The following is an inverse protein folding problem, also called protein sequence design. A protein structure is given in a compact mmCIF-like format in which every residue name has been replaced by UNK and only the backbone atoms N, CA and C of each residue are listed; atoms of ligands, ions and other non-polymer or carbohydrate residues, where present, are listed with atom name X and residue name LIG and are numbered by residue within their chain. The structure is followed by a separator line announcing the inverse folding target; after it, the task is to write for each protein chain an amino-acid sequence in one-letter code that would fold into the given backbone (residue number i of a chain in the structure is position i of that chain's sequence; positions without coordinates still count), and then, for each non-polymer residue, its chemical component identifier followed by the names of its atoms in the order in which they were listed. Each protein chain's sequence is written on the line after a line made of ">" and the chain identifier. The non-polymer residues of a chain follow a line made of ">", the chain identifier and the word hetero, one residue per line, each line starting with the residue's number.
data_IF_660196470053
#
_entry.id   IF_660196470053
#
_cell.length_a   1.000
_cell.length_b   1.000
_cell.length_c   1.000
_cell.angle_alpha   90.00
_cell.angle_beta   90.00
_cell.angle_gamma   90.00
#
_symmetry.space_group_name_H-M   'P 1'
#
loop_
_entity.id
_entity.type
_entity.pdbx_description
1 polymer ?
#
# COMPACT_ATOMS: atom_id res chain seq x y z
N UNK A 1 -52.13 31.77 -50.26
CA UNK A 1 -53.13 31.61 -49.57
C UNK A 1 -53.81 30.74 -49.14
N UNK A 2 -53.58 30.35 -47.82
CA UNK A 2 -55.09 31.18 -47.05
C UNK A 2 -55.77 29.76 -47.06
N UNK A 3 -56.38 29.00 -46.11
CA UNK A 3 -56.19 29.03 -44.48
C UNK A 3 -56.56 27.61 -43.89
N UNK A 4 -56.03 27.58 -42.38
CA UNK A 4 -56.79 26.87 -40.98
C UNK A 4 -57.62 27.55 -41.00
N UNK A 5 -58.66 27.37 -39.88
CA UNK A 5 -58.97 25.95 -39.94
C UNK A 5 -60.73 26.10 -39.89
N UNK A 6 -60.98 24.76 -39.28
CA UNK A 6 -62.49 24.40 -38.58
C UNK A 6 -62.57 23.59 -37.51
N UNK A 7 -62.07 24.01 -36.61
CA UNK A 7 -62.41 22.87 -35.17
C UNK A 7 -63.89 22.69 -35.45
N UNK A 8 -64.49 22.06 -34.71
CA UNK A 8 -65.61 22.09 -33.99
C UNK A 8 -65.26 20.57 -33.33
N UNK A 9 -65.63 21.72 -31.66
CA UNK A 9 -65.11 20.45 -30.52
C UNK A 9 -66.44 20.05 -30.36
N UNK A 10 -66.68 18.82 -29.86
CA UNK A 10 -67.09 18.08 -29.21
C UNK A 10 -66.70 17.37 -28.17
N UNK A 11 -66.37 18.34 -26.45
CA UNK A 11 -65.83 17.17 -25.71
C UNK A 11 -67.04 16.56 -24.54
N UNK A 12 -66.72 14.90 -24.81
CA UNK A 12 -67.24 14.57 -23.43
C UNK A 12 -66.04 13.54 -23.80
N UNK A 13 -65.76 13.50 -22.20
CA UNK A 13 -65.52 12.22 -20.98
C UNK A 13 -64.32 11.27 -21.50
N UNK A 14 -63.49 11.77 -20.64
CA UNK A 14 -62.56 11.05 -19.95
C UNK A 14 -62.34 9.44 -19.97
N UNK A 15 -61.59 8.89 -21.24
CA UNK A 15 -60.44 7.79 -20.77
C UNK A 15 -59.35 8.09 -21.30
N UNK A 16 -58.43 8.46 -20.37
CA UNK A 16 -57.01 8.25 -20.66
C UNK A 16 -56.98 7.02 -20.05
N UNK A 17 -57.22 6.06 -20.96
CA UNK A 17 -56.39 4.77 -21.11
C UNK A 17 -54.82 5.35 -21.68
N UNK A 18 -54.05 5.33 -20.61
CA UNK A 18 -52.67 5.58 -20.99
C UNK A 18 -52.47 4.36 -21.71
N UNK A 19 -52.48 4.98 -23.02
CA UNK A 19 -51.67 3.45 -24.00
C UNK A 19 -49.74 3.61 -23.35
N UNK A 20 -49.90 2.89 -22.17
CA UNK A 20 -48.90 2.38 -22.08
C UNK A 20 -48.14 0.98 -22.92
N UNK A 21 -47.52 1.64 -24.42
CA UNK A 21 -46.72 0.78 -24.60
C UNK A 21 -46.31 -0.71 -24.29
N UNK A 22 -46.96 -1.74 -24.31
CA UNK A 22 -46.67 -3.22 -24.21
C UNK A 22 -45.08 -3.18 -24.35
N UNK A 23 -44.24 -3.74 -23.43
CA UNK A 23 -43.04 -3.81 -23.41
C UNK A 23 -42.64 -4.58 -24.31
N UNK A 24 -41.86 -3.51 -25.35
CA UNK A 24 -41.07 -3.92 -26.87
C UNK A 24 -40.61 -5.29 -25.74
N UNK A 25 -41.22 -6.85 -27.26
CA UNK A 25 -40.64 -7.96 -26.18
C UNK A 25 -39.23 -8.31 -26.05
N UNK A 26 -38.94 -8.06 -24.84
CA UNK A 26 -37.50 -8.01 -24.57
C UNK A 26 -37.23 -9.43 -24.56
N UNK A 27 -36.31 -9.66 -25.55
CA UNK A 27 -35.82 -11.10 -25.93
C UNK A 27 -35.12 -11.29 -24.01
N UNK A 28 -35.88 -12.46 -23.29
CA UNK A 28 -35.81 -13.00 -22.08
C UNK A 28 -34.20 -13.76 -23.22
N UNK A 29 -33.13 -12.85 -22.79
CA UNK A 29 -31.86 -13.67 -22.49
C UNK A 29 -31.76 -14.90 -21.81
N UNK A 30 -32.09 -16.09 -22.08
CA UNK A 30 -32.35 -17.36 -20.75
C UNK A 30 -30.53 -17.45 -21.12
N UNK A 31 -30.15 -17.84 -20.34
CA UNK A 31 -29.11 -18.63 -19.85
C UNK A 31 -29.01 -19.90 -20.59
N UNK A 32 -27.74 -20.08 -21.51
CA UNK A 32 -27.65 -21.38 -22.56
C UNK A 32 -27.84 -22.88 -21.18
N UNK A 33 -28.50 -23.45 -21.46
CA UNK A 33 -28.73 -24.94 -20.45
C UNK A 33 -27.44 -25.74 -20.85
N UNK A 34 -26.47 -26.20 -19.29
CA UNK A 34 -25.73 -26.62 -19.53
C UNK A 34 -25.65 -27.88 -19.62
N UNK A 35 -25.71 -28.06 -21.16
CA UNK A 35 -25.67 -29.26 -21.92
C UNK A 35 -23.99 -30.02 -21.53
N UNK A 36 -23.10 -30.10 -20.78
CA UNK A 36 -21.95 -30.96 -20.35
C UNK A 36 -22.65 -31.99 -19.50
N UNK A 37 -21.59 -32.79 -19.78
CA UNK A 37 -21.72 -34.18 -19.01
C UNK A 37 -21.32 -33.67 -17.27
N UNK A 38 -22.31 -34.94 -16.33
CA UNK A 38 -21.76 -34.82 -14.90
C UNK A 38 -20.44 -34.84 -14.90
N UNK A 39 -19.68 -35.55 -15.34
CA UNK A 39 -18.26 -36.16 -15.12
C UNK A 39 -17.52 -34.47 -15.57
N UNK A 40 -18.25 -33.61 -16.74
CA UNK A 40 -17.32 -32.90 -17.05
C UNK A 40 -17.72 -31.68 -15.93
N UNK A 41 -18.60 -31.23 -15.62
CA UNK A 41 -19.32 -30.46 -14.39
C UNK A 41 -18.17 -30.81 -13.00
N UNK A 42 -18.54 -32.42 -12.75
CA UNK A 42 -17.73 -32.55 -11.76
C UNK A 42 -15.52 -32.39 -11.56
N UNK A 43 -15.45 -32.41 -12.96
CA UNK A 43 -14.00 -32.06 -13.17
C UNK A 43 -13.54 -30.74 -12.90
N UNK A 44 -14.93 -29.95 -13.32
CA UNK A 44 -14.55 -28.05 -13.57
C UNK A 44 -14.74 -28.11 -11.76
N UNK A 45 -15.82 -28.45 -10.41
CA UNK A 45 -15.52 -28.32 -9.89
C UNK A 45 -14.64 -28.56 -8.31
N UNK A 46 -13.54 -29.40 -9.26
CA UNK A 46 -12.57 -30.20 -8.22
C UNK A 46 -11.40 -29.01 -9.07
N UNK A 47 -11.29 -28.62 -10.23
CA UNK A 47 -10.45 -28.01 -11.05
C UNK A 47 -10.85 -26.03 -10.08
N UNK A 48 -11.64 -25.81 -9.68
CA UNK A 48 -12.14 -24.68 -9.29
C UNK A 48 -11.61 -24.56 -7.46
N UNK A 49 -11.74 -25.66 -7.25
CA UNK A 49 -11.64 -25.45 -5.63
C UNK A 49 -10.02 -25.85 -5.78
N UNK A 50 -9.21 -26.69 -6.37
CA UNK A 50 -7.50 -26.34 -6.73
C UNK A 50 -7.22 -25.16 -6.65
N UNK A 51 -7.93 -24.27 -7.62
CA UNK A 51 -7.38 -22.66 -7.92
C UNK A 51 -7.59 -22.23 -6.35
N UNK A 52 -8.99 -22.40 -5.83
CA UNK A 52 -9.55 -21.62 -4.40
C UNK A 52 -8.16 -21.91 -3.66
N UNK A 53 -7.54 -23.59 -3.46
CA UNK A 53 -7.28 -23.50 -2.19
C UNK A 53 -5.38 -22.93 -2.52
N UNK A 54 -4.83 -23.44 -3.50
CA UNK A 54 -4.08 -22.32 -4.32
C UNK A 54 -3.60 -20.92 -4.15
N UNK A 55 -4.73 -20.36 -4.45
CA UNK A 55 -4.89 -18.86 -4.15
C UNK A 55 -4.77 -18.84 -2.98
N UNK A 56 -5.50 -19.58 -1.87
CA UNK A 56 -5.39 -19.31 -0.09
C UNK A 56 -3.76 -19.77 0.20
N UNK A 57 -3.29 -20.96 -0.37
CA UNK A 57 -1.59 -21.36 0.14
C UNK A 57 -1.00 -19.92 -0.22
N UNK A 58 -1.08 -19.09 -1.37
CA UNK A 58 -0.36 -17.92 -1.89
C UNK A 58 -0.34 -16.57 -0.89
N UNK A 59 -1.43 -16.82 -0.64
CA UNK A 59 -2.11 -15.10 0.49
C UNK A 59 -1.64 -16.05 1.44
N UNK A 60 -1.76 -16.77 2.15
CA UNK A 60 -0.79 -17.26 3.34
C UNK A 60 0.60 -17.24 3.47
N UNK A 61 1.41 -17.32 2.34
CA UNK A 61 2.21 -17.26 2.25
C UNK A 61 2.88 -15.53 1.86
N UNK A 62 1.99 -15.01 1.09
CA UNK A 62 2.47 -13.77 1.17
C UNK A 62 2.35 -12.65 2.53
N UNK A 63 1.26 -13.44 3.39
CA UNK A 63 1.22 -12.67 4.79
C UNK A 63 2.30 -13.65 5.68
N UNK A 64 2.73 -14.51 5.20
CA UNK A 64 4.04 -15.11 6.38
C UNK A 64 5.30 -13.84 6.15
N UNK A 65 5.50 -13.64 4.54
CA UNK A 65 6.28 -12.97 4.29
C UNK A 65 6.57 -11.42 4.65
N UNK A 66 5.30 -10.62 4.67
CA UNK A 66 4.85 -9.67 5.33
C UNK A 66 4.94 -9.31 6.77
N UNK A 67 4.82 -10.21 7.14
CA UNK A 67 5.18 -10.41 8.81
C UNK A 67 6.55 -10.76 9.21
N UNK A 68 7.28 -11.42 8.46
CA UNK A 68 8.26 -11.62 8.87
C UNK A 68 9.46 -10.30 8.54
N UNK A 69 9.29 -9.33 7.48
CA UNK A 69 9.37 -8.65 7.18
C UNK A 69 9.30 -7.23 8.37
N UNK A 70 7.99 -7.20 8.54
CA UNK A 70 7.49 -6.60 9.81
C UNK A 70 8.33 -6.58 10.82
N UNK A 71 8.62 -7.85 11.17
CA UNK A 71 9.38 -8.13 12.89
C UNK A 71 10.51 -7.69 12.68
N UNK A 72 11.39 -7.95 11.43
CA UNK A 72 12.52 -7.22 11.16
C UNK A 72 12.78 -6.02 10.94
N UNK A 73 11.64 -5.10 9.82
CA UNK A 73 11.89 -3.97 10.63
C UNK A 73 11.70 -3.44 11.79
N UNK A 74 10.69 -4.17 12.75
CA UNK A 74 10.37 -3.93 14.06
C UNK A 74 11.96 -3.88 14.98
N UNK A 75 12.89 -4.97 14.75
CA UNK A 75 13.77 -5.55 15.80
C UNK A 75 14.79 -4.36 15.44
N UNK A 76 15.05 -3.81 13.83
CA UNK A 76 16.17 -3.07 13.26
C UNK A 76 16.06 -1.40 14.02
N UNK A 77 14.29 -0.96 13.84
CA UNK A 77 14.62 0.12 14.59
C UNK A 77 14.69 0.56 15.86
N UNK A 78 14.27 -1.04 16.95
CA UNK A 78 14.46 -0.94 18.27
C UNK A 78 15.83 -0.76 18.50
N UNK A 79 16.74 -1.29 17.60
CA UNK A 79 18.39 -1.09 18.19
C UNK A 79 18.95 0.69 17.95
N UNK A 80 17.92 1.09 17.22
CA UNK A 80 18.61 2.94 17.29
C UNK A 80 17.09 3.40 18.26
N UNK A 81 16.23 3.15 18.78
CA UNK A 81 15.23 3.98 19.75
C UNK A 81 15.68 4.48 20.75
N UNK A 82 17.05 3.90 21.59
CA UNK A 82 17.82 5.15 22.25
C UNK A 82 18.33 6.04 21.78
N UNK A 83 18.98 5.47 21.05
CA UNK A 83 20.03 6.64 19.87
C UNK A 83 19.06 7.84 19.44
N UNK A 84 17.82 7.30 18.87
CA UNK A 84 17.29 8.79 18.59
C UNK A 84 16.89 9.50 19.32
N UNK A 85 16.17 8.95 20.59
CA UNK A 85 15.50 9.50 21.60
C UNK A 85 16.65 10.56 22.59
N UNK A 86 17.40 10.15 22.51
CA UNK A 86 18.67 10.38 23.35
C UNK A 86 19.34 11.68 22.17
N UNK A 87 19.42 11.78 20.80
CA UNK A 87 19.52 13.06 20.45
C UNK A 87 18.56 13.51 19.75
N UNK A 88 17.22 13.30 19.74
CA UNK A 88 15.92 13.94 19.71
C UNK A 88 16.04 15.15 21.28
N UNK A 89 16.28 14.51 22.31
CA UNK A 89 16.18 15.14 23.65
C UNK A 89 17.45 16.72 23.43
N UNK A 90 18.83 16.14 22.78
CA UNK A 90 19.77 17.15 22.88
C UNK A 90 19.60 17.79 21.89
N UNK A 91 18.96 17.47 20.46
CA UNK A 91 18.67 18.45 19.78
C UNK A 91 18.13 19.68 19.79
N UNK A 92 17.09 19.73 21.05
CA UNK A 92 16.90 20.62 20.85
C UNK A 92 17.47 21.91 21.97
N UNK A 93 18.40 21.96 22.26
CA UNK A 93 19.53 22.26 22.90
C UNK A 93 20.74 23.01 22.48
N UNK A 94 21.21 21.61 20.98
CA UNK A 94 22.45 21.97 20.76
C UNK A 94 22.11 21.70 19.22
N UNK A 95 22.41 22.69 18.40
CA UNK A 95 22.48 23.20 16.95
C UNK A 95 23.49 22.09 16.47
N UNK A 96 24.52 21.88 16.94
CA UNK A 96 25.53 20.41 16.18
C UNK A 96 24.90 19.50 16.31
N UNK A 97 24.28 19.13 17.32
CA UNK A 97 23.64 17.22 17.59
C UNK A 97 22.00 17.84 17.00
N UNK A 98 21.57 18.60 16.53
CA UNK A 98 20.28 18.92 15.80
C UNK A 98 21.19 18.55 14.40
N UNK A 99 21.93 19.10 13.91
CA UNK A 99 22.23 18.73 12.33
C UNK A 99 23.00 17.43 12.11
N UNK A 100 23.41 17.01 13.01
CA UNK A 100 23.94 15.30 13.01
C UNK A 100 23.00 14.67 12.65
N UNK A 101 21.62 14.94 13.93
CA UNK A 101 20.31 14.35 13.82
C UNK A 101 19.82 13.80 12.19
N UNK A 102 19.59 15.52 11.82
CA UNK A 102 18.90 15.30 10.55
C UNK A 102 19.91 14.83 9.68
N UNK A 103 20.97 14.94 9.83
CA UNK A 103 21.55 13.96 8.85
C UNK A 103 21.78 12.16 8.77
N UNK A 104 21.66 11.56 10.14
CA UNK A 104 21.49 10.52 10.27
C UNK A 104 20.15 9.71 10.34
N UNK A 105 19.45 10.35 10.91
CA UNK A 105 17.81 10.07 10.63
C UNK A 105 17.31 9.18 9.56
N UNK A 106 17.81 10.18 8.46
CA UNK A 106 17.31 9.02 6.88
C UNK A 106 18.05 8.52 6.32
N UNK A 107 19.49 8.30 6.74
CA UNK A 107 20.00 7.38 6.44
C UNK A 107 20.16 5.81 7.29
N UNK A 108 19.97 5.92 8.66
CA UNK A 108 19.26 4.72 9.80
C UNK A 108 17.72 4.06 9.00
N UNK A 109 16.83 4.96 8.71
CA UNK A 109 15.32 4.85 8.32
C UNK A 109 15.71 4.08 6.96
N UNK A 110 16.33 4.59 5.99
CA UNK A 110 16.95 3.63 4.41
C UNK A 110 17.46 2.63 4.88
N UNK A 111 18.17 2.26 5.91
CA UNK A 111 18.88 1.40 6.26
C UNK A 111 17.74 0.15 6.78
N UNK A 112 17.23 0.50 7.72
CA UNK A 112 16.05 -0.10 8.08
C UNK A 112 15.39 -0.80 7.34
N UNK A 113 14.83 -0.01 6.42
CA UNK A 113 14.01 -0.56 4.95
C UNK A 113 14.53 -1.65 4.23
N UNK A 114 15.62 -1.74 4.41
CA UNK A 114 16.60 -2.51 3.76
C UNK A 114 17.22 -1.82 2.12
N UNK A 115 16.35 -0.44 2.08
CA UNK A 115 16.90 0.37 0.60
C UNK A 115 18.48 0.45 0.59
N UNK A 116 19.13 0.81 1.28
CA UNK A 116 20.88 0.45 1.34
C UNK A 116 21.47 -0.35 2.21
N UNK A 117 22.13 -0.77 1.76
CA UNK A 117 23.42 -1.63 3.02
C UNK A 117 24.52 -0.69 3.51
N UNK A 118 25.03 0.23 2.81
CA UNK A 118 26.09 1.44 3.48
C UNK A 118 25.85 2.85 2.51
N UNK A 119 26.38 3.87 3.06
CA UNK A 119 26.27 5.47 2.50
C UNK A 119 27.57 5.53 2.96
N UNK A 120 28.00 6.26 1.73
CA UNK A 120 29.15 6.59 1.59
C UNK A 120 29.47 8.22 2.25
N UNK A 121 29.82 8.86 3.21
CA UNK A 121 30.25 9.91 3.61
C UNK A 121 31.17 10.82 3.04
N UNK A 122 31.59 12.01 2.77
CA UNK A 122 32.85 12.34 2.72
C UNK A 122 33.61 12.69 4.11
N UNK A 123 34.75 12.70 4.26
CA UNK A 123 35.65 12.80 5.66
C UNK A 123 35.42 13.82 6.49
N UNK A 124 35.10 15.12 6.13
CA UNK A 124 34.67 16.02 7.33
C UNK A 124 33.41 15.59 7.62
N UNK A 125 32.35 15.51 6.89
CA UNK A 125 31.41 15.15 7.38
C UNK A 125 31.10 13.40 8.70
N UNK A 126 31.42 12.88 8.29
CA UNK A 126 31.89 11.36 8.66
C UNK A 126 32.68 11.30 10.24
N UNK A 127 33.67 12.54 10.38
CA UNK A 127 34.54 12.79 11.46
C UNK A 127 33.85 13.69 12.21
N UNK A 128 32.63 14.25 11.81
CA UNK A 128 31.68 15.42 12.47
C UNK A 128 30.66 14.51 12.74
N UNK A 129 29.82 13.97 12.65
CA UNK A 129 29.28 12.81 12.66
C UNK A 129 29.31 12.08 13.92
N UNK A 130 30.62 11.49 14.07
CA UNK A 130 31.07 10.48 15.11
C UNK A 130 31.70 11.04 16.57
N UNK A 131 32.35 12.05 16.03
CA UNK A 131 32.45 13.13 17.26
C UNK A 131 31.48 13.55 17.70
N UNK A 132 30.52 14.04 17.42
CA UNK A 132 29.61 14.14 18.20
C UNK A 132 28.65 13.07 18.68
N UNK A 133 28.49 11.95 17.72
CA UNK A 133 27.74 10.76 18.67
C UNK A 133 28.65 10.24 19.78
N UNK A 134 30.00 10.31 19.36
CA UNK A 134 31.03 9.77 20.61
C UNK A 134 30.96 10.98 21.96
N UNK A 135 30.48 11.83 21.65
CA UNK A 135 30.08 13.27 23.05
C UNK A 135 29.02 12.64 23.86
N UNK A 136 27.98 11.65 23.30
CA UNK A 136 26.92 11.18 23.86
C UNK A 136 27.04 9.94 24.52
N UNK A 137 26.33 9.66 25.54
CA UNK A 137 26.01 8.38 26.06
C UNK A 137 24.98 7.93 24.97
N UNK A 138 25.80 6.70 24.22
CA UNK A 138 25.02 5.82 23.45
C UNK A 138 25.56 4.50 23.60
N UNK A 139 24.08 3.65 23.45
CA UNK A 139 24.67 2.16 23.02
C UNK A 139 25.72 1.92 22.19
N UNK A 140 26.50 0.87 22.60
CA UNK A 140 28.30 0.61 21.85
C UNK A 140 27.58 -0.54 20.77
N UNK A 141 26.84 -1.16 20.60
CA UNK A 141 26.16 -2.02 19.71
C UNK A 141 25.19 -1.33 18.91
N UNK A 142 24.56 -0.26 19.04
CA UNK A 142 24.47 0.88 18.14
C UNK A 142 25.57 1.87 17.26
N UNK A 143 26.68 2.06 18.11
CA UNK A 143 27.47 2.88 17.21
C UNK A 143 28.13 1.90 16.31
N UNK A 144 28.76 0.74 16.74
CA UNK A 144 29.46 -0.05 15.61
C UNK A 144 28.75 -0.31 14.44
N UNK A 145 27.30 -0.43 14.89
CA UNK A 145 26.33 -0.71 13.25
C UNK A 145 26.03 0.48 12.51
N UNK A 146 25.76 1.48 13.30
CA UNK A 146 26.26 3.04 12.71
C UNK A 146 27.51 2.87 11.57
N UNK A 147 28.31 2.60 12.12
CA UNK A 147 29.57 2.71 11.51
C UNK A 147 29.97 1.67 10.36
N UNK A 148 29.37 0.53 10.45
CA UNK A 148 28.94 -0.28 9.60
C UNK A 148 27.88 -0.05 8.38
N UNK A 149 27.19 1.07 8.30
CA UNK A 149 26.44 2.10 7.26
C UNK A 149 26.86 2.89 7.07
N UNK A 150 27.58 3.44 7.36
CA UNK A 150 27.76 5.20 7.35
C UNK A 150 29.81 4.29 7.19
N UNK A 151 30.12 4.47 6.02
CA UNK A 151 31.22 4.86 5.66
C UNK A 151 31.97 5.57 4.83
N UNK A 152 33.24 5.68 5.52
CA UNK A 152 34.44 6.83 5.03
C UNK A 152 34.75 7.21 3.84
N UNK A 153 34.47 8.36 2.77
CA UNK A 153 34.96 8.12 1.54
C UNK A 153 36.26 8.15 1.66
N UNK A 154 37.40 7.69 0.46
CA UNK A 154 39.02 7.39 0.73
C UNK A 154 39.32 8.83 -0.18
#
# INVERSE_FOLDING_TARGET
>A
MSRFPNINDNYDSYNNEEIIRSPDESKIERLIEDNRSNEEKELDDVLYQSLQDFHKINEDYEKRIIQDFEIQLKSKKEIFSELFSSLTRISKYDTEVKEVFDIIEPIIDSYCMSYIEFCELDKITYDKIFKTIYGIRCNKMCIEILKNIIIKSN
#
